data_IF_734101646514
#
_entry.id   IF_734101646514
#
_cell.length_a   1.000
_cell.length_b   1.000
_cell.length_c   1.000
_cell.angle_alpha   90.00
_cell.angle_beta   90.00
_cell.angle_gamma   90.00
#
_symmetry.space_group_name_H-M   'P 1'
#
loop_
_entity.id
_entity.type
_entity.pdbx_description
1 polymer ?
#
# COMPACT_ATOMS: atom_id res chain seq x y z
N UNK A 1 -17.02 20.37 -10.50
CA UNK A 1 -15.94 20.94 -10.53
C UNK A 1 -14.64 21.07 -10.94
N UNK A 2 -14.01 19.93 -10.48
CA UNK A 2 -12.81 19.51 -11.30
C UNK A 2 -12.48 19.61 -13.17
N UNK A 3 -13.44 18.67 -13.61
CA UNK A 3 -13.69 18.36 -14.78
C UNK A 3 -13.98 19.39 -15.85
N UNK A 4 -14.83 21.00 -15.12
CA UNK A 4 -14.74 22.30 -15.73
C UNK A 4 -13.94 23.30 -15.51
N UNK A 5 -12.88 22.81 -14.40
CA UNK A 5 -12.47 24.06 -13.81
C UNK A 5 -10.62 23.52 -13.96
N UNK A 6 -10.70 22.66 -14.79
CA UNK A 6 -9.17 21.73 -14.17
C UNK A 6 -8.54 21.98 -12.45
N UNK A 7 -9.39 22.32 -11.85
CA UNK A 7 -8.96 22.18 -10.63
C UNK A 7 -8.48 20.67 -10.11
N UNK A 8 -7.81 20.30 -9.27
CA UNK A 8 -7.61 18.71 -8.77
C UNK A 8 -8.74 18.43 -7.80
N UNK A 9 -9.10 16.91 -8.19
CA UNK A 9 -9.77 16.71 -7.40
C UNK A 9 -9.66 16.40 -6.06
N UNK A 10 -10.78 16.16 -5.01
CA UNK A 10 -10.94 16.27 -3.51
C UNK A 10 -10.19 14.16 -3.65
N UNK A 11 -10.13 13.79 -3.98
CA UNK A 11 -9.70 12.02 -4.30
C UNK A 11 -8.69 11.77 -5.22
N UNK A 12 -7.91 12.48 -5.67
CA UNK A 12 -7.03 12.07 -6.48
C UNK A 12 -5.81 10.91 -6.32
N UNK A 13 -5.19 10.51 -7.40
CA UNK A 13 -4.54 9.16 -7.02
C UNK A 13 -3.35 9.63 -5.47
N UNK A 14 -2.86 10.35 -5.38
CA UNK A 14 -1.66 10.48 -4.35
C UNK A 14 -2.56 9.78 -3.15
N UNK A 15 -3.42 11.16 -2.77
CA UNK A 15 -4.02 11.17 -1.85
C UNK A 15 -4.92 9.22 -1.70
N UNK A 16 -5.63 8.97 -2.58
CA UNK A 16 -6.35 7.96 -2.12
C UNK A 16 -5.42 6.69 -2.18
N UNK A 17 -4.03 6.77 -2.57
CA UNK A 17 -3.49 5.69 -2.53
C UNK A 17 -2.87 5.77 -1.29
N UNK A 18 -2.04 6.70 -0.48
CA UNK A 18 -1.43 6.57 0.67
C UNK A 18 -2.87 6.69 1.76
N UNK A 19 -3.94 6.53 1.75
CA UNK A 19 -5.10 6.35 2.39
C UNK A 19 -5.13 4.85 2.15
N UNK A 20 -5.53 4.26 1.04
CA UNK A 20 -5.61 2.86 0.85
C UNK A 20 -4.31 2.10 1.55
N UNK A 21 -3.31 2.59 1.43
CA UNK A 21 -1.95 1.80 2.04
C UNK A 21 -1.88 1.77 3.05
N UNK A 22 -2.13 3.30 3.82
CA UNK A 22 -2.33 3.25 5.34
C UNK A 22 -3.56 2.12 5.93
N UNK A 23 -4.86 2.38 5.31
CA UNK A 23 -5.77 1.46 6.16
C UNK A 23 -5.67 -0.27 5.71
N UNK A 24 -5.21 -0.82 4.68
CA UNK A 24 -4.75 -2.15 4.48
C UNK A 24 -3.28 -2.32 5.29
N UNK A 25 -2.44 -1.41 5.77
CA UNK A 25 -1.37 -2.07 7.06
C UNK A 25 -2.07 -2.34 8.52
N UNK A 26 -3.45 -2.00 8.44
CA UNK A 26 -4.17 -1.99 9.68
C UNK A 26 -4.31 -3.68 9.72
N UNK A 27 -4.87 -4.65 8.31
CA UNK A 27 -4.86 -5.90 8.61
C UNK A 27 -3.63 -6.66 8.07
N UNK A 28 -2.27 -6.01 7.96
CA UNK A 28 -1.08 -6.65 7.94
C UNK A 28 -0.90 -6.76 9.45
N UNK A 29 -0.71 -5.68 10.16
CA UNK A 29 -0.50 -5.55 11.45
C UNK A 29 -1.10 -6.86 12.25
N UNK A 30 -2.81 -6.37 12.39
CA UNK A 30 -3.49 -7.82 12.87
C UNK A 30 -3.23 -9.55 12.38
N UNK A 31 -2.87 -9.54 11.22
CA UNK A 31 -2.23 -11.10 10.66
C UNK A 31 -1.04 -11.09 11.06
N UNK A 32 0.01 -10.28 11.39
CA UNK A 32 1.25 -10.37 11.81
C UNK A 32 1.74 -10.22 13.62
N UNK A 33 0.51 -10.01 14.31
CA UNK A 33 0.33 -9.58 15.76
C UNK A 33 1.35 -9.23 16.34
N UNK A 34 1.61 -7.79 15.49
CA UNK A 34 2.49 -6.89 15.99
C UNK A 34 2.69 -5.98 15.44
N UNK A 35 2.92 -4.67 15.62
CA UNK A 35 3.03 -3.46 15.24
C UNK A 35 3.77 -3.19 14.31
N UNK A 36 3.41 -2.63 13.35
CA UNK A 36 4.53 -2.46 11.78
C UNK A 36 5.55 -1.13 11.60
N UNK A 37 6.20 -1.24 12.05
CA UNK A 37 6.84 0.34 11.35
C UNK A 37 7.31 0.04 9.30
N UNK A 38 6.70 1.04 9.39
CA UNK A 38 6.40 1.22 7.31
C UNK A 38 7.58 1.98 6.61
N UNK A 39 8.23 2.03 5.68
CA UNK A 39 8.73 2.80 4.95
C UNK A 39 7.94 2.34 3.80
N UNK A 40 7.09 4.00 3.34
CA UNK A 40 6.04 3.65 2.37
C UNK A 40 7.20 4.00 1.04
N UNK A 41 8.24 4.28 0.58
CA UNK A 41 9.17 4.90 0.04
C UNK A 41 9.77 3.18 -1.01
N UNK A 42 10.03 2.16 0.22
CA UNK A 42 10.51 1.40 -0.42
C UNK A 42 9.31 0.06 -0.04
N UNK A 43 8.35 0.19 0.13
CA UNK A 43 7.34 -0.83 0.57
C UNK A 43 7.56 -1.51 1.07
N UNK A 44 7.65 -1.25 2.22
CA UNK A 44 8.28 -2.43 3.63
C UNK A 44 8.51 -2.46 4.63
N UNK A 45 8.30 -3.16 5.43
CA UNK A 45 8.15 -2.98 7.25
C UNK A 45 9.74 -3.14 7.30
N UNK A 46 10.28 -2.60 8.27
CA UNK A 46 11.27 -2.90 8.73
C UNK A 46 11.82 -2.97 9.86
N UNK A 47 10.76 -3.68 10.60
CA UNK A 47 11.12 -4.13 12.33
C UNK A 47 10.87 -5.38 12.20
N UNK A 48 10.14 -6.75 11.32
CA UNK A 48 9.89 -7.72 10.85
C UNK A 48 9.63 -8.49 9.72
N UNK A 49 9.92 -9.52 9.27
CA UNK A 49 9.78 -10.24 8.05
C UNK A 49 8.39 -10.85 8.16
N UNK A 50 7.92 -11.06 9.54
CA UNK A 50 6.81 -12.13 9.80
C UNK A 50 5.67 -10.99 8.86
N UNK A 51 5.44 -10.48 8.14
CA UNK A 51 4.53 -9.33 7.80
C UNK A 51 4.61 -9.72 6.19
N UNK A 52 6.27 -9.70 5.56
CA UNK A 52 5.96 -9.71 3.70
C UNK A 52 5.17 -10.63 3.03
N UNK A 53 4.90 -11.67 3.73
CA UNK A 53 3.76 -12.50 2.75
C UNK A 53 2.47 -12.04 2.67
N UNK A 54 2.21 -11.16 3.70
CA UNK A 54 0.87 -10.33 2.78
C UNK A 54 1.17 -8.99 2.33
N UNK A 55 2.32 -8.61 2.09
CA UNK A 55 2.50 -7.22 1.56
C UNK A 55 2.89 -7.49 0.02
N UNK A 56 3.51 -8.68 -0.40
CA UNK A 56 3.99 -9.11 -1.57
C UNK A 56 3.39 -10.64 -1.94
N UNK A 57 2.78 -10.40 -3.34
CA UNK A 57 2.26 -11.46 -3.58
C UNK A 57 3.62 -11.83 -4.81
N UNK A 58 3.79 -13.33 -4.81
CA UNK A 58 4.33 -14.18 -5.83
C UNK A 58 3.52 -14.16 -7.02
N UNK A 59 4.12 -13.26 -7.96
CA UNK A 59 3.12 -13.42 -9.58
C UNK A 59 3.07 -14.65 -10.14
N UNK A 60 2.03 -15.68 -10.65
CA UNK A 60 1.70 -16.58 -11.21
C UNK A 60 3.06 -16.62 -12.45
N UNK A 61 2.92 -17.70 -12.57
CA UNK A 61 4.38 -18.42 -13.36
C UNK A 61 3.53 -17.86 -14.82
N UNK A 62 4.53 -17.61 -15.79
CA UNK A 62 4.21 -16.65 -17.19
C UNK A 62 3.69 -15.38 -17.35
N UNK A 63 3.26 -14.64 -16.32
CA UNK A 63 3.24 -13.46 -15.62
C UNK A 63 4.90 -12.55 -15.29
N UNK A 64 4.91 -11.88 -16.20
CA UNK A 64 6.19 -11.07 -15.31
C UNK A 64 5.83 -9.40 -15.31
N UNK A 65 5.82 -8.90 -14.45
CA UNK A 65 5.58 -7.49 -14.45
C UNK A 65 6.67 -6.70 -15.32
N UNK A 66 6.52 -6.45 -16.64
CA UNK A 66 7.30 -5.30 -17.61
C UNK A 66 7.28 -3.73 -16.78
#
# INVERSE_FOLDING_TARGET
HACKTGASTTCNFQYAGWLTEANHLGNVAYRAGQKLMWNSAKLQVTNTRGADRFIRREYRKGWKLV
#
